data_IF_601270441518
#
_entry.id   IF_601270441518
#
_cell.length_a   1.000
_cell.length_b   1.000
_cell.length_c   1.000
_cell.angle_alpha   90.00
_cell.angle_beta   90.00
_cell.angle_gamma   90.00
#
_symmetry.space_group_name_H-M   'P 1'
#
loop_
_entity.id
_entity.type
_entity.pdbx_description
1 polymer ?
#
# COMPACT_ATOMS: atom_id res chain seq x y z
N UNK A 1 -9.27 0.96 26.99
CA UNK A 1 -9.69 1.93 26.17
C UNK A 1 -10.85 1.54 25.25
N UNK A 2 -11.75 1.83 24.90
CA UNK A 2 -12.63 1.27 24.35
C UNK A 2 -12.31 1.88 22.68
N UNK A 3 -11.43 1.19 21.72
CA UNK A 3 -11.66 1.50 20.50
C UNK A 3 -12.94 1.59 19.80
N UNK A 4 -12.61 2.48 18.97
CA UNK A 4 -14.40 2.39 18.00
C UNK A 4 -13.66 1.80 16.67
N UNK A 5 -15.16 0.98 16.26
CA UNK A 5 -14.85 0.25 14.62
C UNK A 5 -14.56 1.64 13.86
N UNK A 6 -13.48 1.09 12.74
CA UNK A 6 -13.00 1.91 11.88
C UNK A 6 -13.59 1.45 10.55
N UNK A 7 -14.55 2.12 9.68
CA UNK A 7 -15.00 1.53 8.44
C UNK A 7 -13.74 2.24 7.27
N UNK A 8 -13.85 1.08 6.55
CA UNK A 8 -12.62 1.48 5.28
C UNK A 8 -13.61 1.69 3.87
N UNK A 9 -12.97 2.59 3.07
CA UNK A 9 -14.22 2.12 2.12
C UNK A 9 -12.78 2.17 0.55
N UNK A 10 -13.01 1.43 -0.26
CA UNK A 10 -12.34 0.56 -1.25
C UNK A 10 -12.89 0.92 -2.56
N UNK A 11 -12.13 1.73 -3.80
CA UNK A 11 -12.65 1.73 -4.99
C UNK A 11 -11.35 1.03 -6.08
N UNK A 12 -11.93 0.94 -7.21
CA UNK A 12 -10.71 0.40 -8.49
C UNK A 12 -10.69 1.44 -9.57
N UNK A 13 -11.99 2.57 -9.85
CA UNK A 13 -11.67 2.95 -10.93
C UNK A 13 -12.31 4.20 -10.78
N UNK A 14 -12.15 5.32 -11.69
CA UNK A 14 -12.69 6.13 -11.97
C UNK A 14 -13.20 6.62 -13.73
N UNK A 15 -13.91 7.46 -13.64
CA UNK A 15 -14.38 7.85 -15.22
C UNK A 15 -12.98 8.92 -15.19
N UNK A 16 -12.63 9.88 -14.41
CA UNK A 16 -11.97 10.99 -14.66
C UNK A 16 -11.28 11.39 -13.29
N UNK A 17 -10.50 12.98 -13.20
CA UNK A 17 -10.82 13.45 -11.98
C UNK A 17 -11.79 13.75 -11.42
N UNK A 18 -12.67 14.56 -12.07
CA UNK A 18 -13.98 14.71 -10.75
C UNK A 18 -14.60 13.50 -10.36
N UNK A 19 -14.73 12.49 -11.09
CA UNK A 19 -15.57 11.60 -10.48
C UNK A 19 -14.81 10.99 -9.12
N UNK A 20 -13.18 10.60 -9.58
CA UNK A 20 -12.64 10.13 -8.02
C UNK A 20 -12.27 11.26 -7.45
N UNK A 21 -12.21 12.60 -7.47
CA UNK A 21 -12.39 13.21 -6.14
C UNK A 21 -13.88 13.35 -5.79
N UNK A 22 -14.96 12.51 -6.01
CA UNK A 22 -16.40 13.15 -5.75
C UNK A 22 -16.34 11.26 -5.06
N UNK A 23 -15.62 10.41 -5.25
CA UNK A 23 -15.60 9.29 -4.48
C UNK A 23 -15.03 9.55 -3.10
N UNK A 24 -13.76 10.21 -3.67
CA UNK A 24 -12.89 10.35 -2.04
C UNK A 24 -13.77 11.13 -1.12
N UNK A 25 -14.49 12.67 -1.65
CA UNK A 25 -14.97 13.18 -0.85
C UNK A 25 -16.48 12.68 -0.55
N UNK A 26 -17.31 11.93 -1.02
CA UNK A 26 -18.18 11.36 -0.29
C UNK A 26 -17.78 10.33 1.01
N UNK A 27 -16.75 9.83 0.30
CA UNK A 27 -15.89 8.47 1.63
C UNK A 27 -16.17 9.50 2.80
N UNK A 28 -15.36 10.77 2.29
CA UNK A 28 -15.16 11.55 3.53
C UNK A 28 -16.38 12.15 4.57
N UNK A 29 -17.46 12.75 3.60
CA UNK A 29 -18.90 13.30 3.92
C UNK A 29 -19.41 12.00 4.50
N UNK A 30 -18.97 10.81 4.45
CA UNK A 30 -20.30 9.68 4.91
C UNK A 30 -19.59 8.75 6.25
N UNK A 31 -18.53 10.02 6.95
CA UNK A 31 -17.95 9.22 8.10
C UNK A 31 -16.59 8.05 7.43
N UNK A 32 -16.67 7.67 6.65
CA UNK A 32 -15.64 6.59 6.59
C UNK A 32 -14.45 7.07 6.93
N UNK A 33 -13.77 6.02 7.89
CA UNK A 33 -12.15 6.40 8.44
C UNK A 33 -11.04 6.49 7.15
N UNK A 34 -11.36 5.76 6.40
CA UNK A 34 -10.21 5.63 5.66
C UNK A 34 -10.58 5.53 4.04
N UNK A 35 -9.79 5.84 2.73
CA UNK A 35 -10.18 5.63 1.51
C UNK A 35 -9.05 5.07 0.72
N UNK A 36 -9.27 3.71 0.45
CA UNK A 36 -8.22 2.95 -0.45
C UNK A 36 -8.77 2.72 -1.48
N UNK A 37 -7.44 2.49 -2.56
CA UNK A 37 -7.07 1.58 -3.74
C UNK A 37 -6.09 1.06 -3.78
N UNK A 38 -6.57 -0.77 -4.97
CA UNK A 38 -5.57 -1.53 -4.80
C UNK A 38 -4.30 -0.60 -5.19
N UNK A 39 -3.71 -1.76 -5.73
CA UNK A 39 -2.07 -1.96 -6.60
C UNK A 39 -2.05 -2.59 -7.51
N UNK A 40 -2.87 -2.40 -8.41
CA UNK A 40 -2.75 -3.43 -9.83
C UNK A 40 -2.74 -2.43 -11.08
N UNK A 41 -2.42 -3.33 -12.41
CA UNK A 41 -1.57 -2.22 -13.33
C UNK A 41 -2.18 -2.85 -14.48
N UNK A 42 -2.85 -4.12 -14.54
CA UNK A 42 -4.16 -4.44 -15.41
C UNK A 42 -4.98 -3.87 -15.50
N UNK A 43 -5.50 -3.53 -16.89
CA UNK A 43 -6.99 -3.48 -17.41
C UNK A 43 -7.52 -4.89 -17.27
N UNK A 44 -9.18 -4.63 -17.82
CA UNK A 44 -9.75 -5.79 -17.66
C UNK A 44 -9.06 -6.75 -19.04
N UNK A 45 -9.38 -8.30 -18.77
CA UNK A 45 -9.12 -9.35 -19.52
C UNK A 45 -8.50 -11.01 -18.88
N UNK A 46 -8.27 -11.55 -19.41
CA UNK A 46 -8.06 -13.12 -19.14
C UNK A 46 -7.58 -13.07 -17.82
N UNK A 47 -6.37 -12.11 -17.23
CA UNK A 47 -5.27 -12.20 -16.38
C UNK A 47 -6.19 -11.77 -15.34
N UNK A 48 -6.87 -10.75 -15.10
CA UNK A 48 -8.00 -10.53 -13.85
C UNK A 48 -9.29 -11.56 -13.86
N UNK A 49 -9.47 -11.74 -14.78
CA UNK A 49 -10.79 -12.35 -15.24
C UNK A 49 -10.74 -13.79 -14.13
N UNK A 50 -9.56 -14.54 -14.76
CA UNK A 50 -9.12 -15.72 -13.69
C UNK A 50 -8.87 -15.55 -12.18
N UNK A 51 -8.52 -14.44 -11.63
CA UNK A 51 -8.23 -14.05 -10.16
C UNK A 51 -9.70 -13.45 -10.08
N UNK A 52 -10.56 -13.30 -10.60
CA UNK A 52 -12.13 -12.61 -9.89
C UNK A 52 -11.70 -11.48 -9.31
N UNK A 53 -10.85 -10.67 -9.88
CA UNK A 53 -10.48 -9.54 -9.62
C UNK A 53 -11.22 -8.04 -10.03
N UNK A 54 -11.35 -7.14 -9.83
CA UNK A 54 -12.12 -6.13 -10.55
C UNK A 54 -10.79 -5.19 -11.61
N UNK A 55 -10.63 -4.84 -12.79
CA UNK A 55 -10.05 -3.41 -13.21
C UNK A 55 -9.58 -2.52 -12.21
N UNK A 56 -8.63 -2.32 -12.79
CA UNK A 56 -7.78 -1.30 -12.10
C UNK A 56 -7.90 -0.17 -13.49
N UNK A 57 -7.90 0.91 -13.41
CA UNK A 57 -7.58 2.63 -14.55
C UNK A 57 -6.89 3.36 -14.01
N UNK A 58 -6.21 3.48 -12.64
CA UNK A 58 -5.57 4.33 -12.02
C UNK A 58 -4.25 3.46 -11.81
N UNK A 59 -2.92 4.36 -11.43
CA UNK A 59 -1.87 3.98 -10.58
C UNK A 59 -2.20 4.37 -9.27
N UNK A 60 -1.77 3.59 -8.63
CA UNK A 60 -2.43 3.53 -6.46
C UNK A 60 -1.80 5.05 -6.15
N UNK A 61 -0.38 5.69 -6.69
CA UNK A 61 0.42 6.40 -5.90
C UNK A 61 -0.02 7.86 -6.86
N UNK A 62 -0.03 7.96 -7.91
CA UNK A 62 -1.34 9.56 -8.44
C UNK A 62 -2.10 9.60 -7.61
N UNK A 63 -3.35 8.43 -7.32
CA UNK A 63 -4.52 8.15 -7.39
C UNK A 63 -4.73 8.91 -6.17
N UNK A 64 -4.05 7.79 -5.14
CA UNK A 64 -3.93 8.37 -3.65
C UNK A 64 -3.05 9.30 -3.37
N UNK A 65 -2.35 10.20 -4.09
CA UNK A 65 -2.35 11.78 -4.08
C UNK A 65 -3.42 12.94 -4.26
N UNK A 66 -3.62 12.08 -5.22
CA UNK A 66 -4.92 13.21 -5.86
C UNK A 66 -6.18 13.09 -4.95
N UNK A 67 -6.10 12.23 -4.11
CA UNK A 67 -7.85 11.72 -3.23
C UNK A 67 -7.27 12.38 -1.78
N UNK A 68 -5.86 12.74 -1.58
CA UNK A 68 -5.33 13.24 -0.31
C UNK A 68 -5.28 14.88 -0.54
N UNK A 69 -4.87 15.50 -1.36
CA UNK A 69 -5.57 16.97 -2.31
C UNK A 69 -6.77 17.12 -1.84
N UNK A 70 -7.41 16.38 -2.10
CA UNK A 70 -8.83 16.94 -2.50
C UNK A 70 -10.24 16.19 -0.95
N UNK A 71 -9.51 15.90 -0.05
CA UNK A 71 -9.96 15.62 1.05
C UNK A 71 -9.35 16.31 2.27
N UNK A 72 -9.93 16.36 3.44
CA UNK A 72 -9.14 16.85 4.28
C UNK A 72 -8.90 16.01 5.53
N UNK A 73 -9.59 14.85 5.82
CA UNK A 73 -9.37 14.18 7.46
C UNK A 73 -9.27 12.58 7.38
N UNK A 74 -10.02 12.30 5.83
CA UNK A 74 -9.93 10.78 5.72
C UNK A 74 -8.80 10.16 5.17
N UNK A 75 -8.56 8.94 6.30
CA UNK A 75 -7.11 8.53 6.07
C UNK A 75 -6.99 8.09 4.60
N UNK A 76 -5.57 8.00 3.74
CA UNK A 76 -5.73 7.49 2.55
C UNK A 76 -4.29 6.52 2.32
N UNK A 77 -4.85 5.63 2.00
CA UNK A 77 -3.78 4.61 1.88
C UNK A 77 -4.03 3.43 0.04
N UNK A 78 -2.78 2.61 0.01
CA UNK A 78 -2.99 1.46 -0.74
C UNK A 78 -2.82 0.73 0.22
N UNK A 79 -4.50 -0.50 -0.34
CA UNK A 79 -4.73 -1.92 0.06
C UNK A 79 -4.47 -2.93 -0.61
N UNK A 80 -3.09 -3.43 -1.20
CA UNK A 80 -1.68 -2.79 -0.59
C UNK A 80 -0.81 -2.98 -1.83
N UNK A 81 -0.02 -1.98 -1.60
CA UNK A 81 1.10 -2.11 -3.05
C UNK A 81 1.82 -3.46 -2.53
N UNK A 82 1.72 -3.92 -3.79
CA UNK A 82 2.51 -5.30 -4.44
C UNK A 82 4.33 -5.04 -3.86
N UNK A 83 4.93 -5.61 -3.31
CA UNK A 83 6.64 -5.45 -3.13
C UNK A 83 7.32 -5.51 -4.72
N UNK A 84 6.84 -6.40 -5.55
CA UNK A 84 7.06 -6.39 -6.52
C UNK A 84 7.27 -5.86 -7.91
N UNK A 85 5.85 -4.63 -8.02
CA UNK A 85 5.83 -3.84 -8.80
C UNK A 85 6.49 -2.15 -8.25
N UNK A 86 7.27 -2.05 -7.47
CA UNK A 86 8.19 -0.86 -7.08
C UNK A 86 10.10 -1.16 -6.73
N UNK A 87 10.10 -0.34 -7.45
CA UNK A 87 11.77 -0.51 -6.84
C UNK A 87 11.51 0.70 -5.19
N UNK A 88 11.99 -0.08 -4.33
CA UNK A 88 12.01 0.26 -2.51
C UNK A 88 12.07 1.12 -2.26
N UNK A 89 13.12 2.25 -2.95
CA UNK A 89 12.99 3.29 -2.52
C UNK A 89 12.34 4.40 -3.04
N UNK A 90 11.96 4.26 -4.41
CA UNK A 90 11.00 4.98 -5.53
C UNK A 90 9.71 4.98 -4.25
N UNK A 91 9.23 3.79 -3.94
CA UNK A 91 7.98 3.73 -3.49
C UNK A 91 7.84 4.37 -2.34
N UNK A 92 8.93 4.18 -0.88
CA UNK A 92 8.93 4.70 0.12
C UNK A 92 9.22 6.20 -0.14
N UNK A 93 9.92 6.70 -0.73
CA UNK A 93 9.72 8.01 -0.90
C UNK A 93 8.35 8.97 -1.38
N UNK A 94 7.49 7.99 -2.71
CA UNK A 94 6.41 8.37 -2.96
C UNK A 94 5.45 8.31 -2.01
N UNK A 95 5.71 7.18 -1.36
CA UNK A 95 4.47 7.42 0.28
C UNK A 95 5.01 8.19 0.87
N UNK A 96 6.42 8.64 1.26
CA UNK A 96 6.53 9.62 2.37
C UNK A 96 5.66 11.25 1.76
N UNK A 97 6.21 11.52 0.34
CA UNK A 97 5.80 12.62 -0.02
C UNK A 97 4.52 12.73 -0.19
N UNK A 98 3.29 11.49 -0.17
CA UNK A 98 1.66 11.50 -0.11
C UNK A 98 1.47 11.67 1.48
N UNK A 99 2.26 11.22 2.92
CA UNK A 99 2.36 11.61 3.68
C UNK A 99 2.02 12.81 4.05
N UNK A 100 3.66 13.63 3.35
CA UNK A 100 3.22 14.63 3.63
C UNK A 100 2.44 15.72 2.77
N UNK A 101 2.21 15.61 2.04
CA UNK A 101 0.75 15.76 1.08
C UNK A 101 -1.07 16.40 1.71
N UNK A 102 -0.58 14.56 2.40
CA UNK A 102 -1.91 14.65 3.09
C UNK A 102 -2.12 15.44 4.49
N UNK A 103 -1.01 15.63 5.11
CA UNK A 103 -0.75 16.77 6.13
C UNK A 103 -0.62 15.11 7.47
N UNK A 104 -0.20 14.23 7.17
CA UNK A 104 0.09 12.79 8.24
C UNK A 104 -1.07 11.63 8.17
N UNK A 105 -1.98 11.76 6.83
CA UNK A 105 -3.13 10.72 6.47
C UNK A 105 -2.72 9.60 5.73
N UNK A 106 -1.72 9.29 5.97
CA UNK A 106 -1.19 7.96 4.76
C UNK A 106 -1.55 6.77 5.69
N UNK A 107 -2.24 5.91 5.23
CA UNK A 107 -1.97 4.74 6.16
C UNK A 107 -1.09 3.81 4.85
N UNK A 108 0.01 3.29 5.07
CA UNK A 108 1.33 2.56 4.20
C UNK A 108 0.94 1.08 3.86
N UNK A 109 0.24 0.47 3.53
CA UNK A 109 0.00 -0.89 3.20
C UNK A 109 1.20 -1.20 2.50
N UNK A 110 1.42 -2.47 2.57
CA UNK A 110 2.06 -3.72 1.61
C UNK A 110 1.91 -4.85 1.78
N UNK A 111 2.14 -5.39 0.55
CA UNK A 111 1.87 -7.03 0.11
C UNK A 111 2.58 -7.58 -0.77
N UNK A 112 3.05 -9.23 -0.77
CA UNK A 112 3.82 -9.55 -1.22
C UNK A 112 3.37 -10.06 -3.20
N UNK A 113 2.14 -9.79 -3.13
CA UNK A 113 1.53 -9.80 -4.76
C UNK A 113 1.09 -11.19 -4.49
N UNK A 114 0.23 -11.64 -5.40
CA UNK A 114 -0.70 -12.88 -5.10
C UNK A 114 -0.99 -13.65 -6.70
N UNK A 115 -1.06 -12.61 -7.86
CA UNK A 115 -1.83 -12.91 -9.30
C UNK A 115 -1.19 -13.02 -9.85
N UNK A 116 -0.60 -14.51 -10.14
CA UNK A 116 0.55 -15.37 -10.96
C UNK A 116 -0.05 -14.69 -12.56
N UNK A 117 -0.93 -14.33 -12.99
CA UNK A 117 -1.45 -14.29 -14.44
C UNK A 117 -0.81 -12.81 -14.81
N UNK A 118 -1.00 -11.84 -13.40
CA UNK A 118 -0.64 -10.62 -13.82
C UNK A 118 1.03 -10.17 -13.91
N UNK A 119 1.77 -10.98 -12.81
CA UNK A 119 3.03 -11.26 -13.37
C UNK A 119 3.76 -11.40 -14.52
N UNK A 120 3.12 -12.85 -14.70
CA UNK A 120 3.29 -13.15 -16.15
C UNK A 120 2.92 -11.99 -17.79
N UNK A 121 1.43 -11.26 -16.89
CA UNK A 121 1.30 -10.52 -18.08
C UNK A 121 2.47 -9.38 -18.31
N UNK A 122 3.12 -8.86 -17.47
CA UNK A 122 3.56 -8.11 -16.88
C UNK A 122 5.16 -8.03 -17.24
N UNK A 123 5.56 -9.56 -17.28
CA UNK A 123 6.77 -10.11 -17.48
C UNK A 123 7.41 -9.95 -16.30
N UNK A 124 7.11 -9.55 -15.41
CA UNK A 124 7.66 -9.62 -14.07
C UNK A 124 7.50 -10.93 -13.80
N UNK A 125 9.20 -11.63 -12.59
CA UNK A 125 9.33 -12.65 -12.19
C UNK A 125 9.19 -12.97 -10.81
N UNK A 126 7.45 -14.15 -11.02
CA UNK A 126 6.74 -14.78 -9.62
C UNK A 126 7.96 -15.49 -8.78
N UNK A 127 8.56 -14.72 -7.93
CA UNK A 127 9.55 -15.67 -6.84
C UNK A 127 8.94 -16.65 -5.97
N UNK A 128 9.27 -17.43 -5.43
CA UNK A 128 9.01 -18.30 -4.31
C UNK A 128 7.62 -17.55 -3.42
N UNK A 129 7.10 -17.60 -2.42
CA UNK A 129 6.33 -16.74 -1.45
C UNK A 129 7.11 -16.79 -0.17
N UNK A 130 7.95 -17.60 -0.33
CA UNK A 130 8.98 -17.26 0.53
C UNK A 130 9.63 -16.04 0.37
N UNK A 131 10.65 -16.17 -0.69
CA UNK A 131 11.79 -14.72 -1.09
C UNK A 131 10.85 -13.18 -1.17
N UNK A 132 8.96 -13.54 -1.60
CA UNK A 132 8.69 -11.93 -1.79
C UNK A 132 7.72 -11.93 -0.47
N UNK A 133 7.98 -12.48 0.55
CA UNK A 133 7.51 -12.20 1.77
C UNK A 133 8.46 -11.58 2.50
N UNK A 134 9.45 -12.17 2.20
CA UNK A 134 11.00 -11.64 3.22
C UNK A 134 11.39 -10.23 2.65
N UNK A 135 11.41 -9.87 0.94
CA UNK A 135 11.90 -8.61 0.39
C UNK A 135 10.35 -7.59 1.15
N UNK A 136 9.50 -8.06 1.45
CA UNK A 136 8.44 -7.49 1.74
C UNK A 136 8.74 -6.83 3.25
N UNK A 137 9.25 -7.76 3.86
CA UNK A 137 10.07 -7.56 5.34
C UNK A 137 11.01 -6.70 5.08
N UNK A 138 11.99 -6.65 4.45
CA UNK A 138 12.99 -5.70 4.07
C UNK A 138 12.71 -3.99 3.65
N UNK A 139 11.63 -4.38 2.68
CA UNK A 139 10.69 -2.95 2.55
C UNK A 139 10.09 -1.97 3.83
N UNK A 140 9.74 -3.37 4.71
CA UNK A 140 9.18 -2.70 5.54
C UNK A 140 10.55 -2.29 7.04
N UNK A 141 11.08 -2.95 7.00
CA UNK A 141 12.63 -2.01 7.38
C UNK A 141 13.33 -1.14 6.95
N UNK A 142 12.95 -0.98 5.39
CA UNK A 142 13.47 0.34 4.80
C UNK A 142 12.45 1.62 5.27
N UNK A 143 11.52 1.23 5.31
CA UNK A 143 10.46 2.38 5.87
C UNK A 143 10.65 2.58 6.68
N UNK A 144 11.01 2.15 7.86
CA UNK A 144 11.26 2.40 9.05
C UNK A 144 12.16 3.40 9.22
N UNK A 145 13.50 2.51 8.75
CA UNK A 145 15.14 3.49 8.23
C UNK A 145 14.93 4.66 8.19
N UNK A 146 14.05 4.76 6.62
CA UNK A 146 14.10 5.96 5.79
C UNK A 146 13.37 7.00 6.90
N UNK A 147 12.24 6.46 7.78
CA UNK A 147 11.63 7.36 9.11
C UNK A 147 12.55 8.00 9.90
N UNK A 148 12.97 6.83 10.51
CA UNK A 148 14.01 7.31 11.53
C UNK A 148 14.59 8.76 11.78
N UNK A 149 15.42 9.13 13.03
CA UNK A 149 15.85 10.72 12.89
C UNK A 149 17.65 10.75 12.22
N UNK A 150 17.38 9.32 11.91
CA UNK A 150 19.53 9.02 11.87
C UNK A 150 19.49 9.05 10.39
N UNK A 151 20.58 8.90 9.83
CA UNK A 151 20.70 8.27 8.36
C UNK A 151 19.97 6.91 8.37
N UNK A 152 19.66 7.05 7.20
CA UNK A 152 18.53 5.84 7.06
C UNK A 152 19.99 4.89 6.31
N UNK A 153 20.89 3.44 7.40
CA UNK A 153 21.60 2.75 6.86
C UNK A 153 20.90 1.43 7.00
N UNK A 154 20.81 0.80 5.84
CA UNK A 154 20.66 -0.48 5.73
C UNK A 154 20.93 -1.94 4.99
N UNK A 155 21.28 -2.74 5.06
CA UNK A 155 21.77 -3.69 4.48
C UNK A 155 21.19 -5.17 4.45
N UNK A 156 20.41 -5.62 3.64
CA UNK A 156 19.46 -6.91 3.85
C UNK A 156 19.67 -7.24 2.07
N UNK A 157 18.75 -8.49 2.12
CA UNK A 157 18.69 -9.03 0.49
C UNK A 157 18.09 -8.13 -0.47
N UNK A 158 17.76 -7.28 0.38
CA UNK A 158 16.73 -6.68 -1.15
C UNK A 158 17.53 -5.24 -1.11
N UNK A 159 18.00 -4.31 0.05
CA UNK A 159 18.23 -3.36 0.11
C UNK A 159 19.65 -3.30 0.70
N UNK A 160 20.26 -2.11 -0.11
CA UNK A 160 21.92 -1.86 0.81
C UNK A 160 22.07 -0.10 0.38
N UNK A 161 21.41 0.06 1.65
CA UNK A 161 21.75 1.86 1.91
C UNK A 161 22.67 2.56 2.99
N UNK A 162 23.28 3.29 2.34
CA UNK A 162 24.47 4.06 3.50
C UNK A 162 24.32 5.47 3.72
N UNK A 163 24.20 6.25 4.74
CA UNK A 163 24.59 7.42 4.53
C UNK A 163 23.93 8.46 4.02
N UNK A 164 22.51 8.31 4.10
CA UNK A 164 21.98 9.85 3.58
C UNK A 164 20.38 9.72 4.54
N UNK A 165 19.78 11.04 4.52
CA UNK A 165 18.84 11.47 4.99
C UNK A 165 17.59 11.45 4.14
N UNK A 166 16.81 10.45 5.02
CA UNK A 166 15.48 9.81 4.13
C UNK A 166 14.27 11.57 4.44
N UNK A 167 14.23 12.09 3.28
CA UNK A 167 13.05 13.04 3.49
C UNK A 167 12.28 12.98 1.83
N UNK A 168 10.87 13.73 2.44
CA UNK A 168 10.22 13.93 4.04
C UNK A 168 10.08 13.10 5.30
N UNK A 169 10.38 13.42 6.15
CA UNK A 169 9.97 12.93 7.80
C UNK A 169 8.72 13.20 8.19
N UNK A 170 7.73 11.72 8.19
CA UNK A 170 6.57 12.07 8.32
C UNK A 170 6.54 12.47 10.40
N UNK A 171 5.14 13.51 10.29
CA UNK A 171 4.77 14.51 11.39
C UNK A 171 4.88 13.21 12.42
N UNK A 172 4.34 12.23 12.35
CA UNK A 172 3.91 11.40 13.22
C UNK A 172 4.63 9.63 12.69
N UNK A 173 3.87 8.57 13.99
CA UNK A 173 4.32 7.82 13.27
C UNK A 173 3.39 7.41 12.15
N UNK A 174 4.45 6.48 11.03
CA UNK A 174 3.35 6.34 10.06
C UNK A 174 2.45 4.83 10.01
N UNK A 175 1.62 4.85 10.18
CA UNK A 175 0.73 3.40 10.38
C UNK A 175 1.29 2.41 9.29
N UNK A 176 2.07 0.97 9.26
CA UNK A 176 2.36 0.17 8.81
C UNK A 176 1.06 -1.27 8.61
N UNK A 177 0.39 -1.34 7.56
CA UNK A 177 -0.65 -2.51 6.89
C UNK A 177 -0.13 -3.16 6.29
N UNK A 178 0.03 -4.53 6.34
CA UNK A 178 1.02 -5.86 6.07
C UNK A 178 -0.38 -6.52 5.50
N UNK A 179 -0.31 -6.84 4.16
CA UNK A 179 -1.89 -7.45 3.56
C UNK A 179 -1.22 -9.27 3.40
N UNK A 180 -2.32 -9.89 3.85
CA UNK A 180 -2.14 -11.30 3.40
C UNK A 180 -2.57 -11.90 4.79
N UNK A 181 -2.64 -13.68 4.51
CA UNK A 181 -3.19 -14.35 5.51
C UNK A 181 -2.43 -15.68 5.95
N UNK A 182 -1.25 -16.03 5.16
CA UNK A 182 -0.35 -17.34 5.07
C UNK A 182 0.45 -16.59 6.93
N UNK A 183 0.56 -18.09 7.30
CA UNK A 183 1.11 -17.93 8.72
C UNK A 183 2.65 -17.44 8.62
N UNK A 184 3.21 -17.28 7.71
CA UNK A 184 4.49 -16.67 7.51
C UNK A 184 4.16 -15.18 7.45
N UNK A 185 3.06 -14.45 6.61
CA UNK A 185 2.60 -12.94 6.69
C UNK A 185 1.92 -12.46 7.43
N UNK A 186 1.38 -13.68 8.73
CA UNK A 186 0.96 -13.21 9.66
C UNK A 186 1.74 -12.95 10.95
N UNK A 187 2.91 -13.56 11.26
CA UNK A 187 3.92 -13.62 11.52
C UNK A 187 4.83 -12.48 11.94
N UNK A 188 5.22 -11.57 10.16
CA UNK A 188 5.96 -10.56 9.67
C UNK A 188 5.04 -9.36 10.59
N UNK A 189 3.52 -9.70 10.31
CA UNK A 189 2.64 -8.25 10.38
C UNK A 189 2.38 -8.46 11.99
N UNK A 190 2.62 -9.42 12.71
CA UNK A 190 2.23 -9.72 14.05
C UNK A 190 3.40 -8.54 14.77
N UNK A 191 4.94 -8.31 13.89
CA UNK A 191 6.02 -8.02 15.02
C UNK A 191 5.95 -6.30 14.28
N UNK A 192 5.93 -6.47 12.87
CA UNK A 192 5.85 -5.21 12.18
C UNK A 192 4.94 -4.19 11.65
N UNK A 193 3.57 -4.68 12.14
CA UNK A 193 2.74 -3.96 11.39
C UNK A 193 1.45 -2.98 12.12
N UNK A 194 1.27 -2.01 11.88
CA UNK A 194 0.17 -1.37 12.82
C UNK A 194 -1.36 -1.86 12.81
N UNK A 195 -1.71 -2.33 11.69
CA UNK A 195 -2.64 -2.56 10.61
C UNK A 195 -2.47 -4.20 9.79
N UNK A 196 -3.49 -5.29 10.34
CA UNK A 196 -3.40 -6.23 9.74
C UNK A 196 -4.40 -6.48 8.49
N UNK A 197 -4.16 -6.44 7.26
CA UNK A 197 -5.01 -6.54 6.17
C UNK A 197 -5.54 -7.53 6.05
N UNK A 198 -6.47 -8.17 6.03
CA UNK A 198 -7.32 -10.22 5.44
C UNK A 198 -7.87 -9.62 4.55
N UNK A 199 -7.54 -10.69 3.45
CA UNK A 199 -8.83 -11.07 2.60
C UNK A 199 -9.56 -12.53 2.59
N UNK A 200 -10.66 -12.46 2.74
CA UNK A 200 -11.28 -13.27 3.46
C UNK A 200 -12.13 -13.44 1.96
N UNK A 201 -11.92 -14.29 1.63
CA UNK A 201 -12.72 -14.94 0.51
C UNK A 201 -13.98 -16.04 0.81
N UNK A 202 -14.47 -15.87 1.18
CA UNK A 202 -15.78 -16.77 1.56
C UNK A 202 -15.54 -18.23 0.67
N UNK A 203 -14.83 -18.90 0.20
CA UNK A 203 -14.39 -20.11 0.04
C UNK A 203 -14.96 -21.28 1.17
N UNK A 204 -16.21 -21.45 1.33
CA UNK A 204 -16.78 -22.14 2.69
C UNK A 204 -16.89 -23.76 1.53
#
# INVERSE_FOLDING_TARGET
>A
MNRPFRFGFQTFNAEGAKDWADQAKKAEDLGYSSFHLADHILGAGPALEKANHPAQNMAAIPAMAYAAAVTKEIKIGCRVFCVDYHLPIVLIKSAMTIDMLSEGRLEFGIGAGWISEEYKALGIKMDEPKIRIDRMGDVVHGIKAFCSDGPADISNDTLEWSGFSGIPKPKRRLPIMIGGGSPRVLRLAGKEADIVSLNFNNRS
#
